data_IF_761637636081
#
_entry.id   IF_761637636081
#
_cell.length_a   1.000
_cell.length_b   1.000
_cell.length_c   1.000
_cell.angle_alpha   90.00
_cell.angle_beta   90.00
_cell.angle_gamma   90.00
#
_symmetry.space_group_name_H-M   'P 1'
#
loop_
_entity.id
_entity.type
_entity.pdbx_description
1 polymer ?
#
# COMPACT_ATOMS: atom_id res chain seq x y z
N UNK A 1 -7.68 6.61 25.72
CA UNK A 1 -6.93 7.61 26.32
C UNK A 1 -6.56 8.69 26.60
N UNK A 2 -5.94 9.24 28.22
CA UNK A 2 -6.75 10.17 28.81
C UNK A 2 -6.07 11.64 27.99
N UNK A 3 -7.00 12.45 28.32
CA UNK A 3 -7.08 14.17 27.62
C UNK A 3 -5.74 14.43 27.30
N UNK A 4 -4.52 14.45 28.49
CA UNK A 4 -3.41 14.69 28.59
C UNK A 4 -2.54 13.87 27.28
N UNK A 5 -2.48 12.63 27.34
CA UNK A 5 -1.91 12.17 26.29
C UNK A 5 -2.18 12.62 24.94
N UNK A 6 -3.49 12.79 24.36
CA UNK A 6 -4.26 13.28 23.50
C UNK A 6 -3.34 14.87 23.12
N UNK A 7 -3.25 15.31 23.63
CA UNK A 7 -2.27 16.73 23.32
C UNK A 7 -1.54 16.97 23.14
N UNK A 8 -0.31 15.92 23.88
CA UNK A 8 0.84 15.19 23.68
C UNK A 8 0.84 14.67 22.22
N UNK A 9 0.34 14.14 22.06
CA UNK A 9 0.20 13.76 20.80
C UNK A 9 0.14 14.26 19.56
N UNK A 10 -1.12 15.51 19.69
CA UNK A 10 -1.69 16.71 19.05
C UNK A 10 -0.25 17.43 18.53
N UNK A 11 0.78 17.74 19.86
CA UNK A 11 2.02 18.73 19.52
C UNK A 11 2.88 18.25 19.12
N UNK A 12 3.09 16.90 18.92
CA UNK A 12 3.83 16.03 18.70
C UNK A 12 3.93 15.84 17.04
N UNK A 13 2.62 15.51 16.88
CA UNK A 13 1.98 15.60 15.12
C UNK A 13 1.88 16.80 14.40
N UNK A 14 1.91 18.31 15.36
CA UNK A 14 1.90 19.33 14.49
C UNK A 14 3.13 20.16 14.50
N UNK A 15 4.38 19.58 15.30
CA UNK A 15 5.70 19.32 15.51
C UNK A 15 6.66 18.91 13.97
N UNK A 16 5.84 18.16 13.27
CA UNK A 16 6.55 17.78 12.14
C UNK A 16 6.63 16.14 12.45
N UNK A 17 6.52 15.29 13.46
CA UNK A 17 6.89 14.13 13.47
C UNK A 17 5.87 13.01 13.13
N UNK A 18 6.01 12.29 11.46
CA UNK A 18 5.60 11.64 10.60
C UNK A 18 4.98 10.67 11.35
N UNK A 19 5.44 9.94 12.07
CA UNK A 19 4.81 8.79 13.08
C UNK A 19 3.42 9.59 13.89
N UNK A 20 3.96 10.41 14.53
CA UNK A 20 2.99 11.26 15.35
C UNK A 20 1.35 11.76 15.15
N UNK A 21 1.73 11.94 13.79
CA UNK A 21 0.71 12.72 12.61
C UNK A 21 0.21 11.17 12.07
N UNK A 22 0.84 9.97 12.05
CA UNK A 22 -0.29 8.70 11.72
C UNK A 22 -0.71 8.21 12.84
N UNK A 23 -0.59 8.34 14.20
CA UNK A 23 -0.91 7.84 15.44
C UNK A 23 -2.16 9.11 15.55
N UNK A 24 -2.16 10.19 15.69
CA UNK A 24 -2.93 11.28 15.33
C UNK A 24 -4.07 11.26 14.76
N UNK A 25 -4.00 10.80 13.55
CA UNK A 25 -4.66 10.39 12.34
C UNK A 25 -5.91 9.17 12.69
N UNK A 26 -5.03 8.01 13.30
CA UNK A 26 -5.59 6.73 13.68
C UNK A 26 -6.44 7.18 15.00
N UNK A 27 -6.49 8.15 15.81
CA UNK A 27 -7.03 8.57 17.19
C UNK A 27 -8.22 9.54 16.56
N UNK A 28 -8.03 10.17 15.05
CA UNK A 28 -9.25 10.98 14.97
C UNK A 28 -10.00 10.25 14.23
N UNK A 29 -9.63 8.94 13.74
CA UNK A 29 -10.04 8.05 12.64
C UNK A 29 -11.71 7.42 13.71
N UNK A 30 -10.80 7.04 14.59
CA UNK A 30 -11.82 6.25 16.33
C UNK A 30 -13.27 7.15 16.38
N UNK A 31 -12.59 8.63 17.10
CA UNK A 31 -13.33 9.31 17.94
C UNK A 31 -13.54 10.54 17.15
N UNK A 32 -13.35 11.14 16.47
CA UNK A 32 -13.81 12.41 15.62
C UNK A 32 -14.29 12.38 14.47
N UNK A 33 -14.03 11.71 13.66
CA UNK A 33 -14.52 11.62 12.09
C UNK A 33 -13.27 11.24 10.98
N UNK A 34 -13.91 10.77 10.10
CA UNK A 34 -12.99 10.12 8.70
C UNK A 34 -12.09 11.39 7.89
N UNK A 35 -13.04 12.44 8.04
CA UNK A 35 -12.31 13.59 6.99
C UNK A 35 -10.76 14.07 7.29
N UNK A 36 -11.12 14.86 9.41
CA UNK A 36 -9.88 15.11 9.56
C UNK A 36 -8.65 13.97 9.85
N UNK A 37 -9.25 12.65 10.06
CA UNK A 37 -8.46 11.78 10.07
C UNK A 37 -7.58 11.60 8.97
N UNK A 38 -8.16 11.35 7.84
CA UNK A 38 -7.64 11.17 6.27
C UNK A 38 -6.59 12.69 6.33
N UNK A 39 -6.84 13.80 6.41
CA UNK A 39 -6.36 14.98 6.12
C UNK A 39 -4.43 15.11 7.21
N UNK A 40 -4.94 14.23 8.43
CA UNK A 40 -3.65 14.20 9.34
C UNK A 40 -2.64 13.04 8.83
N UNK A 41 -3.18 12.29 7.94
CA UNK A 41 -3.03 10.58 7.66
C UNK A 41 -2.03 10.84 6.27
N UNK A 42 -2.88 12.18 4.97
CA UNK A 42 -1.48 12.67 3.79
C UNK A 42 -0.76 13.33 4.50
N UNK A 43 -0.97 14.23 5.45
CA UNK A 43 0.39 15.16 5.90
C UNK A 43 1.12 13.78 6.60
N UNK A 44 1.30 12.31 7.00
CA UNK A 44 2.20 11.59 7.77
C UNK A 44 2.86 11.27 6.45
N UNK A 45 2.05 10.97 5.10
CA UNK A 45 2.67 10.38 4.54
C UNK A 45 2.88 11.14 3.57
N UNK A 46 2.71 12.72 3.43
CA UNK A 46 4.05 13.53 2.78
C UNK A 46 5.18 13.79 3.61
N UNK A 47 5.09 13.53 5.35
CA UNK A 47 6.09 13.82 6.27
C UNK A 47 7.25 12.41 6.22
N UNK A 48 6.91 11.91 5.49
CA UNK A 48 7.81 10.55 4.70
C UNK A 48 7.58 9.13 5.77
N UNK A 49 6.34 8.98 6.03
CA UNK A 49 5.50 7.32 6.97
C UNK A 49 5.26 6.49 6.00
N UNK A 50 6.30 5.69 5.91
CA UNK A 50 5.61 4.59 5.24
C UNK A 50 4.92 3.84 5.17
N UNK A 51 4.21 3.50 6.06
CA UNK A 51 2.89 3.37 6.70
C UNK A 51 1.94 3.84 5.76
N UNK A 52 1.73 5.17 6.25
CA UNK A 52 0.78 5.90 5.71
C UNK A 52 0.96 6.24 4.01
N UNK A 53 2.15 6.50 3.31
CA UNK A 53 2.40 6.11 2.23
C UNK A 53 1.89 4.81 1.15
N UNK A 54 1.85 3.74 2.42
CA UNK A 54 1.65 2.51 1.28
C UNK A 54 0.02 2.33 1.51
N UNK A 55 -0.42 3.40 2.73
CA UNK A 55 -2.28 3.38 2.81
C UNK A 55 -2.95 4.20 2.02
N UNK A 56 -2.27 5.27 1.70
CA UNK A 56 -2.70 6.15 0.46
C UNK A 56 -2.48 5.37 -0.59
N UNK A 57 -1.34 5.24 -0.99
CA UNK A 57 -1.50 4.34 -2.14
C UNK A 57 -3.01 3.28 -2.40
N UNK A 58 -3.32 2.86 -1.43
CA UNK A 58 -4.29 1.72 -1.04
C UNK A 58 -5.77 2.60 -1.39
N UNK A 59 -5.83 3.60 -0.14
CA UNK A 59 -6.99 4.81 -0.48
C UNK A 59 -7.05 4.87 -2.24
N UNK A 60 -6.43 5.11 -2.80
CA UNK A 60 -6.13 5.87 -3.95
C UNK A 60 -6.84 4.45 -5.48
N UNK A 61 -6.01 3.02 -5.10
CA UNK A 61 -6.13 1.79 -6.02
C UNK A 61 -7.40 1.52 -5.25
N UNK A 62 -8.47 1.39 -3.90
CA UNK A 62 -9.41 1.54 -3.76
C UNK A 62 -10.58 2.30 -4.21
N UNK A 63 -10.45 3.70 -4.81
CA UNK A 63 -11.11 4.50 -5.38
C UNK A 63 -11.49 5.36 -4.11
N UNK A 64 -11.43 5.42 -2.57
CA UNK A 64 -11.71 6.07 -1.71
C UNK A 64 -11.52 7.40 -1.49
N UNK A 65 -10.24 7.59 -2.22
CA UNK A 65 -9.56 9.04 -2.46
C UNK A 65 -9.32 8.75 -3.90
N UNK A 66 -9.22 10.57 -4.53
CA UNK A 66 -9.37 10.66 -5.97
C UNK A 66 -7.93 10.18 -6.09
N UNK A 67 -7.27 9.78 -7.34
CA UNK A 67 -5.51 9.92 -7.70
C UNK A 67 -5.68 9.08 -8.93
N UNK A 68 -4.48 9.19 -8.96
CA UNK A 68 -4.64 8.08 -10.54
C UNK A 68 -3.59 7.03 -10.03
N UNK A 69 -3.62 5.65 -10.33
CA UNK A 69 -3.30 4.27 -10.76
C UNK A 69 -1.18 4.66 -10.24
N UNK A 70 -1.28 5.52 -11.32
CA UNK A 70 0.28 5.99 -10.79
C UNK A 70 1.29 6.39 -10.19
N UNK A 71 0.25 7.55 -9.47
CA UNK A 71 0.30 8.04 -8.30
C UNK A 71 0.03 6.49 -6.95
N UNK A 72 -0.79 6.32 -7.08
CA UNK A 72 -0.48 4.80 -5.96
C UNK A 72 0.73 4.15 -6.26
N UNK A 73 1.10 3.45 -7.58
CA UNK A 73 2.30 2.99 -7.30
C UNK A 73 3.53 3.70 -7.50
N UNK A 74 3.78 5.23 -7.05
CA UNK A 74 4.76 5.82 -6.55
C UNK A 74 4.64 6.20 -5.31
N UNK A 75 3.46 6.07 -4.74
CA UNK A 75 3.60 5.34 -3.15
C UNK A 75 3.73 4.40 -2.10
N UNK A 76 3.60 3.43 -3.59
CA UNK A 76 4.08 2.01 -3.05
C UNK A 76 5.58 1.27 -3.25
N UNK A 77 5.91 1.79 -4.21
CA UNK A 77 7.66 2.61 -4.00
C UNK A 77 8.49 2.85 -3.43
N UNK A 78 8.04 4.33 -3.27
CA UNK A 78 8.74 5.15 -1.87
C UNK A 78 8.61 4.19 -0.64
N UNK A 79 7.45 3.83 -0.55
CA UNK A 79 7.02 3.24 0.74
C UNK A 79 7.91 2.00 0.88
N UNK A 80 8.17 0.82 0.27
CA UNK A 80 8.69 -0.18 -0.16
C UNK A 80 10.26 0.40 -0.46
N UNK A 81 10.77 1.80 -0.22
CA UNK A 81 12.12 1.65 -0.46
C UNK A 81 12.21 2.19 0.89
N UNK A 82 11.55 2.63 1.88
CA UNK A 82 11.23 3.22 3.25
C UNK A 82 11.29 1.61 4.72
N UNK A 83 11.51 0.77 3.70
CA UNK A 83 11.50 -0.57 4.65
C UNK A 83 9.93 -1.08 4.89
N UNK A 84 8.94 -0.58 4.10
CA UNK A 84 7.47 -1.06 4.53
C UNK A 84 6.91 -2.40 3.66
N UNK A 85 7.29 -3.47 4.13
CA UNK A 85 6.77 -4.29 3.73
C UNK A 85 5.52 -5.23 3.43
N UNK A 86 4.50 -4.24 4.06
CA UNK A 86 3.24 -4.28 3.13
C UNK A 86 3.17 -3.91 1.86
N UNK A 87 4.22 -2.69 1.55
CA UNK A 87 3.98 -2.07 0.33
C UNK A 87 5.15 -2.55 -0.86
N UNK A 88 5.42 -3.81 -0.43
CA UNK A 88 6.67 -4.77 -1.15
C UNK A 88 5.14 -5.88 -2.04
N UNK A 89 4.36 -6.00 -1.24
CA UNK A 89 3.00 -6.96 -2.35
C UNK A 89 2.21 -6.08 -2.48
N UNK A 90 2.14 -4.85 -2.22
CA UNK A 90 1.38 -3.96 -3.14
C UNK A 90 1.96 -3.36 -4.44
N UNK A 91 3.20 -3.43 -4.46
CA UNK A 91 4.10 -2.95 -5.26
C UNK A 91 3.93 -4.33 -6.19
N UNK A 92 3.90 -5.73 -6.00
CA UNK A 92 3.99 -6.65 -6.54
C UNK A 92 2.85 -6.90 -7.26
N UNK A 93 2.05 -6.53 -6.83
CA UNK A 93 0.28 -6.30 -7.62
C UNK A 93 0.32 -5.46 -8.43
N UNK A 94 0.94 -4.72 -8.84
CA UNK A 94 0.86 -3.23 -9.27
C UNK A 94 1.87 -3.62 -10.17
N UNK A 95 2.83 -4.71 -10.45
CA UNK A 95 4.23 -5.07 -10.99
C UNK A 95 3.10 -6.43 -12.16
N UNK A 96 2.41 -7.02 -11.48
CA UNK A 96 1.56 -8.26 -12.14
C UNK A 96 0.53 -7.79 -12.49
N UNK A 97 -0.40 -6.64 -12.23
CA UNK A 97 -1.58 -6.36 -13.45
C UNK A 97 -1.16 -5.25 -13.96
N UNK A 98 0.15 -4.31 -13.85
CA UNK A 98 0.39 -3.50 -14.67
C UNK A 98 -0.93 -2.24 -14.24
N UNK A 99 -0.59 -1.67 -12.82
CA UNK A 99 -1.31 -0.71 -12.06
C UNK A 99 -0.30 0.58 -11.77
N UNK A 100 -0.22 1.25 -12.88
CA UNK A 100 0.16 2.24 -12.85
C UNK A 100 1.86 2.57 -13.33
N UNK A 101 2.12 1.27 -13.92
CA UNK A 101 3.48 0.73 -14.39
C UNK A 101 3.02 -0.50 -15.77
N UNK A 102 4.14 -0.46 -16.08
CA UNK A 102 3.88 -1.81 -17.54
C UNK A 102 4.31 -2.75 -16.12
N UNK A 103 3.62 -3.74 -16.82
CA UNK A 103 3.56 -5.16 -16.78
C UNK A 103 4.59 -5.92 -16.19
N UNK A 104 5.14 -6.30 -15.37
CA UNK A 104 6.38 -6.97 -15.24
C UNK A 104 6.27 -8.04 -14.15
N UNK A 105 6.25 -9.19 -14.78
CA UNK A 105 6.29 -10.64 -13.82
C UNK A 105 7.48 -11.00 -12.74
N UNK A 106 8.93 -10.92 -13.38
CA UNK A 106 10.04 -10.71 -12.66
C UNK A 106 9.84 -10.13 -11.63
N UNK A 107 9.15 -8.60 -11.90
CA UNK A 107 9.74 -7.85 -10.69
C UNK A 107 8.23 -7.82 -9.66
N UNK A 108 7.35 -8.54 -9.81
CA UNK A 108 6.50 -9.01 -9.38
C UNK A 108 6.65 -9.99 -8.37
N UNK A 109 7.62 -11.19 -8.90
CA UNK A 109 8.09 -12.33 -7.87
C UNK A 109 9.30 -11.78 -7.12
N UNK A 110 9.98 -10.83 -7.75
CA UNK A 110 11.01 -10.03 -6.72
C UNK A 110 10.14 -9.14 -5.24
N UNK A 111 9.23 -8.04 -5.53
CA UNK A 111 8.66 -7.73 -5.02
C UNK A 111 7.79 -8.74 -3.75
N UNK A 112 7.32 -9.76 -4.23
CA UNK A 112 6.07 -10.52 -3.13
C UNK A 112 7.21 -11.63 -2.23
N UNK A 113 8.56 -11.80 -2.78
CA UNK A 113 9.65 -12.58 -1.91
C UNK A 113 10.45 -11.81 -0.82
N UNK A 114 10.44 -9.98 -1.04
CA UNK A 114 10.49 -9.07 -0.36
C UNK A 114 9.20 -8.98 0.63
N UNK A 115 8.08 -9.07 0.42
CA UNK A 115 7.09 -8.93 1.11
C UNK A 115 6.98 -9.94 2.35
N UNK A 116 6.87 -11.79 1.87
CA UNK A 116 6.60 -12.37 2.56
C UNK A 116 6.59 -13.45 1.70
N UNK A 117 7.58 -14.74 1.89
CA UNK A 117 7.69 -15.88 0.54
C UNK A 117 6.27 -16.73 0.94
N UNK A 118 6.48 -16.91 2.38
CA UNK A 118 5.25 -17.91 3.10
C UNK A 118 3.62 -17.60 2.55
N UNK A 119 3.08 -16.17 2.58
CA UNK A 119 2.29 -15.60 2.24
C UNK A 119 2.31 -15.67 0.45
N UNK A 120 2.82 -15.22 -0.19
CA UNK A 120 2.77 -15.27 -1.78
C UNK A 120 3.28 -16.81 -2.48
N UNK A 121 3.69 -17.86 -1.75
CA UNK A 121 4.00 -18.36 -2.61
C UNK A 121 3.21 -19.58 -3.70
N UNK A 122 1.76 -19.51 -3.41
CA UNK A 122 0.92 -19.94 -4.73
C UNK A 122 1.12 -18.87 -5.86
N UNK A 123 0.93 -17.19 -5.63
CA UNK A 123 1.51 -16.13 -6.53
C UNK A 123 2.94 -16.76 -7.15
N UNK A 124 3.97 -16.82 -6.58
CA UNK A 124 5.25 -17.22 -6.93
C UNK A 124 5.19 -18.24 -7.96
N UNK A 125 4.64 -19.04 -7.86
CA UNK A 125 4.45 -20.45 -8.26
C UNK A 125 3.97 -20.31 -9.78
N UNK A 126 2.61 -19.67 -9.63
CA UNK A 126 1.96 -19.26 -10.66
C UNK A 126 2.72 -18.46 -11.57
N UNK A 127 3.64 -17.41 -11.39
CA UNK A 127 4.59 -16.74 -11.86
C UNK A 127 5.62 -17.54 -13.10
N UNK A 128 6.26 -18.45 -12.03
CA UNK A 128 7.53 -19.46 -12.27
C UNK A 128 6.70 -20.54 -13.51
N UNK A 129 5.47 -20.45 -13.63
CA UNK A 129 4.61 -21.35 -14.47
C UNK A 129 5.04 -21.23 -15.88
N UNK A 130 5.14 -21.87 -17.19
CA UNK A 130 5.34 -21.44 -18.42
C UNK A 130 3.92 -20.79 -19.00
N UNK A 131 2.88 -21.13 -17.99
CA UNK A 131 1.61 -20.77 -18.55
C UNK A 131 1.00 -19.00 -18.43
N UNK A 132 2.34 -18.43 -17.87
CA UNK A 132 2.12 -16.98 -17.64
C UNK A 132 2.83 -16.22 -18.66
N UNK A 133 4.29 -16.85 -18.73
CA UNK A 133 5.13 -16.18 -19.40
C UNK A 133 4.65 -16.59 -21.37
N UNK A 134 3.54 -17.06 -21.34
CA UNK A 134 2.57 -17.29 -22.95
C UNK A 134 1.74 -16.78 -23.12
N UNK A 135 1.17 -15.44 -22.24
CA UNK A 135 0.41 -15.06 -22.98
C UNK A 135 -1.02 -15.05 -22.56
N UNK A 136 -1.06 -15.46 -21.00
CA UNK A 136 -2.97 -14.83 -21.19
C UNK A 136 -2.92 -13.39 -21.21
N UNK A 137 -4.09 -13.15 -21.52
CA UNK A 137 -4.76 -11.66 -22.22
C UNK A 137 -5.93 -11.31 -20.56
N UNK A 138 -4.88 -10.01 -20.54
CA UNK A 138 -5.23 -9.61 -19.13
C UNK A 138 -6.50 -9.89 -18.26
N UNK A 139 -7.88 -9.94 -19.05
CA UNK A 139 -9.06 -9.81 -18.70
C UNK A 139 -8.84 -11.38 -17.89
N UNK A 140 -8.42 -12.96 -18.73
CA UNK A 140 -8.85 -14.28 -17.85
C UNK A 140 -8.06 -13.97 -16.73
N UNK A 141 -6.69 -13.10 -16.63
CA UNK A 141 -5.79 -13.46 -15.15
C UNK A 141 -6.29 -12.98 -14.09
N UNK A 142 -7.14 -11.71 -14.39
CA UNK A 142 -8.05 -11.27 -12.91
C UNK A 142 -9.03 -12.76 -12.16
N UNK A 143 -9.50 -13.30 -13.13
CA UNK A 143 -10.26 -14.07 -12.79
C UNK A 143 -9.54 -15.89 -12.07
N UNK A 144 -8.41 -16.07 -12.74
CA UNK A 144 -7.65 -17.15 -12.18
C UNK A 144 -6.96 -16.51 -11.13
N UNK A 145 -6.87 -15.46 -10.56
CA UNK A 145 -6.16 -14.72 -9.40
C UNK A 145 -7.14 -14.65 -8.29
N UNK A 146 -8.11 -14.08 -8.29
CA UNK A 146 -9.71 -14.39 -7.58
C UNK A 146 -9.94 -15.54 -6.81
N UNK A 147 -9.69 -16.69 -7.91
CA UNK A 147 -10.39 -17.80 -7.43
C UNK A 147 -9.08 -18.37 -6.86
N UNK A 148 -7.70 -18.06 -6.53
CA UNK A 148 -6.70 -18.38 -6.04
C UNK A 148 -6.56 -18.00 -4.24
N UNK A 149 -7.68 -16.73 -4.42
CA UNK A 149 -7.17 -15.94 -2.63
C UNK A 149 -9.01 -16.84 -2.07
N UNK A 150 -9.97 -17.44 -2.96
CA UNK A 150 -11.29 -17.76 -2.30
C UNK A 150 -10.74 -19.47 -1.58
#
# INVERSE_FOLDING_TARGET
MNLKKYEELRKKAESGDANAMLEYSEYLQKYHGLQEAHEWHTKAAKAGNAKAMAEEGNFILYGWVEGSLEEAFVYFRKASELGERKAFSDLGDCFLYGWGCKQNFQKARECYKKASWWKHRKIIKMIDSEKIRKGIDGCKKLDLIRDFYN
#
